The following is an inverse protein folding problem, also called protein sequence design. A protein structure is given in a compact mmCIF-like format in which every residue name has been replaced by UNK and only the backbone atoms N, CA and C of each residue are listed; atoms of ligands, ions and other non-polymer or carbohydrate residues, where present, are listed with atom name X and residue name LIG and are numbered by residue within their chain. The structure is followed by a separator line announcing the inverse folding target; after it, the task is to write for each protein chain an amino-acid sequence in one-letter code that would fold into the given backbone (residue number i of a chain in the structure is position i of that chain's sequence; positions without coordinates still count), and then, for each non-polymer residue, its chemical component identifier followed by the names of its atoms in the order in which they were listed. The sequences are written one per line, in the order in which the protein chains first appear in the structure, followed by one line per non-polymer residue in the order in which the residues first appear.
data_IF_756364705294
#
_entry.id   IF_756364705294
#
_cell.length_a   1.000
_cell.length_b   1.000
_cell.length_c   1.000
_cell.angle_alpha   90.00
_cell.angle_beta   90.00
_cell.angle_gamma   90.00
#
_symmetry.space_group_name_H-M   'P 1'
#
loop_
_entity.id
_entity.type
_entity.pdbx_description
1 polymer ?
#
# COMPACT_ATOMS: atom_id res chain seq x y z
N UNK A 1 7.59 12.11 -0.09
CA UNK A 1 8.21 10.75 -1.25
C UNK A 1 9.19 10.17 -0.19
N UNK A 2 9.21 8.79 -0.02
CA UNK A 2 10.36 7.84 0.63
C UNK A 2 11.27 7.06 0.05
N UNK A 3 12.43 7.11 -0.22
CA UNK A 3 13.34 6.22 -0.81
C UNK A 3 13.15 4.67 0.53
N UNK A 4 13.41 3.64 -0.54
CA UNK A 4 13.66 2.41 0.22
C UNK A 4 14.70 1.72 -0.09
N UNK A 5 15.30 2.42 -0.95
CA UNK A 5 16.50 1.21 -1.39
C UNK A 5 17.51 1.84 -0.61
N UNK A 6 18.65 0.72 0.75
CA UNK A 6 19.58 1.03 1.56
C UNK A 6 20.91 0.69 0.37
N UNK A 7 20.33 -0.19 -0.68
CA UNK A 7 22.06 -0.81 -1.50
C UNK A 7 22.11 0.51 -2.55
N UNK A 8 21.60 1.16 -2.90
CA UNK A 8 22.06 2.63 -3.82
C UNK A 8 22.50 3.75 -2.94
N UNK A 9 22.78 3.19 -1.24
CA UNK A 9 23.19 4.46 -1.13
C UNK A 9 24.75 4.27 -0.62
N UNK A 10 25.63 4.71 -1.17
CA UNK A 10 27.40 4.35 -1.41
C UNK A 10 28.03 5.81 -0.98
N UNK A 11 27.67 6.48 -0.15
CA UNK A 11 28.16 7.65 0.57
C UNK A 11 28.94 7.30 1.61
N UNK A 12 30.25 7.36 2.08
CA UNK A 12 30.93 7.16 2.98
C UNK A 12 31.43 5.39 2.76
N UNK A 13 30.89 5.35 1.52
CA UNK A 13 31.31 3.66 1.14
C UNK A 13 30.31 2.93 1.24
N UNK A 14 29.11 2.90 2.24
CA UNK A 14 27.87 2.30 2.58
C UNK A 14 28.57 2.12 4.04
N UNK A 15 29.21 2.57 4.84
CA UNK A 15 29.32 2.78 6.62
C UNK A 15 27.74 2.93 7.11
N UNK A 16 27.29 4.12 6.49
CA UNK A 16 25.80 4.72 6.79
C UNK A 16 25.13 3.44 7.18
N UNK A 17 24.45 2.67 5.63
CA UNK A 17 23.91 1.58 5.26
C UNK A 17 23.75 0.51 6.23
N UNK A 18 24.63 0.08 7.10
CA UNK A 18 25.19 -0.76 8.25
C UNK A 18 24.43 -0.43 9.13
N UNK A 19 24.75 1.10 9.64
CA UNK A 19 24.00 1.37 11.13
C UNK A 19 22.60 1.56 11.09
N UNK A 20 21.90 1.75 9.69
CA UNK A 20 20.45 2.29 10.16
C UNK A 20 19.34 1.03 9.82
N UNK A 21 19.99 0.15 9.38
CA UNK A 21 19.63 -1.12 8.99
C UNK A 21 18.45 -1.65 8.13
N UNK A 22 17.66 -3.03 8.16
CA UNK A 22 16.48 -3.17 7.27
C UNK A 22 15.36 -2.21 7.30
N UNK A 23 14.44 -1.48 6.72
CA UNK A 23 13.81 -0.72 6.42
C UNK A 23 13.92 0.78 6.42
N UNK A 24 14.79 0.96 5.41
CA UNK A 24 15.78 1.85 5.56
C UNK A 24 15.93 2.41 3.75
N UNK A 25 16.49 4.07 3.66
CA UNK A 25 16.85 3.89 2.63
C UNK A 25 18.49 4.56 2.30
N UNK A 26 19.21 3.66 3.22
CA UNK A 26 20.81 4.10 3.67
C UNK A 26 21.48 5.03 4.07
N UNK A 27 19.99 5.95 4.62
CA UNK A 27 20.41 7.26 5.69
C UNK A 27 19.55 7.16 6.75
N UNK A 28 18.19 7.14 6.55
CA UNK A 28 16.90 7.54 7.10
C UNK A 28 16.00 6.09 7.71
N UNK A 29 15.37 6.13 8.09
CA UNK A 29 14.97 4.61 8.57
C UNK A 29 13.61 5.10 7.71
N UNK A 30 12.53 4.06 7.32
CA UNK A 30 11.23 4.42 7.00
C UNK A 30 10.34 4.71 7.98
N UNK A 31 10.14 4.59 8.56
CA UNK A 31 9.47 4.58 10.11
C UNK A 31 9.80 6.13 10.64
N UNK A 32 10.92 6.82 10.21
CA UNK A 32 10.85 7.88 10.43
C UNK A 32 11.22 8.56 9.21
N UNK A 33 10.76 8.49 8.32
CA UNK A 33 10.95 9.15 6.94
C UNK A 33 9.33 9.61 6.70
N UNK A 34 8.38 9.44 7.19
CA UNK A 34 7.40 9.51 7.02
C UNK A 34 6.53 10.72 8.33
N UNK A 35 5.54 11.84 7.84
CA UNK A 35 4.68 12.54 9.05
C UNK A 35 3.35 12.34 9.03
N UNK A 36 2.49 12.68 10.49
CA UNK A 36 1.68 13.13 10.48
C UNK A 36 1.28 14.51 10.60
N UNK A 37 0.11 14.70 10.54
CA UNK A 37 -0.85 15.78 11.01
C UNK A 37 -0.40 15.76 12.51
N UNK A 38 -0.34 17.29 13.45
CA UNK A 38 -0.96 17.22 14.41
C UNK A 38 -2.44 17.54 14.71
N UNK A 39 -3.22 17.18 15.77
CA UNK A 39 -4.20 17.87 16.30
C UNK A 39 -3.88 18.98 16.99
N UNK A 40 -5.06 19.93 16.87
CA UNK A 40 -5.15 21.29 18.11
C UNK A 40 -4.18 20.80 19.29
N UNK A 41 -4.34 19.69 20.36
CA UNK A 41 -3.71 19.06 21.33
C UNK A 41 -2.51 18.97 21.45
N UNK A 42 -1.55 18.76 20.15
CA UNK A 42 -0.71 18.28 20.11
C UNK A 42 -0.23 16.86 20.05
N UNK A 43 -1.73 15.73 20.06
CA UNK A 43 -2.20 14.49 19.61
C UNK A 43 -1.33 14.15 18.45
N UNK A 44 -1.22 13.47 18.27
CA UNK A 44 -1.11 12.69 16.27
C UNK A 44 -2.22 12.22 16.07
N UNK A 45 -2.76 13.57 14.61
CA UNK A 45 -4.14 13.27 14.06
C UNK A 45 -3.88 12.47 12.86
N UNK A 46 -4.16 13.33 11.67
CA UNK A 46 -4.05 12.34 9.98
C UNK A 46 -2.79 12.29 9.61
N UNK A 47 -3.06 10.76 8.98
CA UNK A 47 -1.65 10.56 8.56
C UNK A 47 -1.35 11.14 7.03
N UNK A 48 -0.18 11.91 6.67
CA UNK A 48 -0.22 12.30 5.43
C UNK A 48 0.39 11.44 4.28
N UNK A 49 -0.04 12.27 3.20
CA UNK A 49 0.14 11.84 2.18
C UNK A 49 1.78 10.93 2.17
N UNK A 50 1.94 10.15 2.11
CA UNK A 50 2.98 9.19 1.52
C UNK A 50 3.13 8.43 0.56
N UNK A 51 4.08 8.08 -0.60
CA UNK A 51 4.14 7.42 -1.26
C UNK A 51 5.99 7.10 -1.53
N UNK A 52 6.30 5.54 -1.79
CA UNK A 52 7.08 4.79 -1.68
C UNK A 52 8.08 4.82 -2.81
N UNK A 53 9.42 5.09 -3.41
CA UNK A 53 10.69 4.49 -4.39
C UNK A 53 11.19 3.31 -4.08
N UNK A 54 11.80 2.70 -4.75
CA UNK A 54 12.81 1.79 -4.38
C UNK A 54 14.35 2.55 -5.44
N UNK A 55 14.75 3.47 -4.29
CA UNK A 55 15.59 4.53 -4.31
C UNK A 55 15.81 4.81 -3.34
N UNK A 56 17.09 5.25 -3.24
CA UNK A 56 18.18 5.81 -2.21
C UNK A 56 17.54 7.08 -1.92
N UNK A 57 17.94 8.10 -0.85
CA UNK A 57 17.77 9.24 -0.43
C UNK A 57 18.12 9.97 -1.39
N UNK A 58 19.62 9.59 -1.49
CA UNK A 58 20.52 10.27 -2.00
C UNK A 58 21.44 9.26 -2.86
N UNK A 59 22.07 9.79 -4.11
CA UNK A 59 22.97 8.48 -4.92
C UNK A 59 22.87 8.69 -6.48
N UNK A 60 23.63 8.69 -7.08
CA UNK A 60 23.42 8.80 -8.70
C UNK A 60 22.34 8.04 -9.22
N UNK A 61 21.41 7.50 -8.59
CA UNK A 61 19.90 6.82 -8.92
C UNK A 61 18.64 6.83 -8.20
N UNK A 62 19.48 7.88 -6.86
CA UNK A 62 18.53 8.13 -5.86
C UNK A 62 17.19 9.16 -6.52
N UNK A 63 15.87 9.15 -5.04
CA UNK A 63 14.97 9.79 -5.31
C UNK A 63 14.47 10.97 -6.24
N UNK A 64 15.79 11.88 -6.10
CA UNK A 64 15.62 13.24 -6.35
C UNK A 64 16.08 13.23 -8.17
N UNK A 65 16.17 12.47 -8.63
CA UNK A 65 16.86 12.11 -10.11
C UNK A 65 15.83 10.94 -10.73
N UNK A 66 14.90 10.43 -10.17
CA UNK A 66 14.03 9.34 -10.29
C UNK A 66 13.09 9.43 -11.30
N UNK A 67 12.62 9.09 -12.03
CA UNK A 67 11.35 9.45 -12.75
C UNK A 67 10.44 9.10 -12.31
N UNK A 68 10.18 8.00 -11.12
CA UNK A 68 9.23 7.91 -10.03
C UNK A 68 8.92 8.34 -9.00
N UNK A 69 10.13 9.82 -8.76
CA UNK A 69 9.60 10.76 -7.95
C UNK A 69 9.17 11.81 -8.81
N UNK A 70 10.07 12.53 -9.82
CA UNK A 70 9.74 13.27 -10.76
C UNK A 70 7.60 13.59 -10.74
N UNK A 71 7.52 11.95 -11.36
CA UNK A 71 6.01 11.52 -11.46
C UNK A 71 5.11 11.87 -10.67
N UNK A 72 5.53 11.25 -9.71
CA UNK A 72 4.48 11.79 -8.07
C UNK A 72 5.09 13.09 -7.68
N UNK A 73 6.38 13.75 -7.78
CA UNK A 73 5.96 15.38 -7.24
C UNK A 73 5.54 15.99 -8.56
N UNK A 74 5.05 15.98 -9.63
CA UNK A 74 4.59 16.75 -10.71
C UNK A 74 2.83 16.38 -10.73
N UNK A 75 2.65 15.36 -10.39
CA UNK A 75 0.42 15.00 -9.46
C UNK A 75 0.65 15.16 -8.43
N UNK A 76 1.99 15.27 -7.29
CA UNK A 76 1.21 15.95 -6.03
C UNK A 76 1.30 17.45 -6.35
N UNK A 77 1.64 17.91 -7.12
CA UNK A 77 1.67 19.79 -7.79
C UNK A 77 0.02 20.31 -8.60
N UNK A 78 0.10 19.03 -9.76
CA UNK A 78 -1.12 19.23 -10.73
C UNK A 78 -1.99 18.36 -11.12
N UNK A 79 -1.67 17.44 -9.88
CA UNK A 79 -2.53 15.95 -10.37
C UNK A 79 -4.05 16.36 -10.22
N UNK A 80 -4.86 15.74 -10.67
CA UNK A 80 -6.61 15.53 -10.21
C UNK A 80 -6.90 15.31 -9.15
N UNK A 81 -6.52 14.56 -8.77
CA UNK A 81 -7.12 13.19 -7.88
C UNK A 81 -5.92 12.55 -6.96
N UNK A 82 -6.45 12.72 -5.68
CA UNK A 82 -5.81 11.94 -4.62
C UNK A 82 -6.28 10.65 -4.64
N UNK A 83 -5.88 9.39 -3.97
CA UNK A 83 -6.34 8.47 -3.72
C UNK A 83 -5.07 7.60 -2.25
N UNK A 84 -5.93 7.54 -1.04
CA UNK A 84 -5.04 7.33 0.17
C UNK A 84 -5.49 5.61 0.45
N UNK A 85 -4.73 4.87 0.52
CA UNK A 85 -4.40 3.33 0.21
C UNK A 85 -4.87 3.14 1.94
N UNK A 86 -5.71 2.20 2.45
CA UNK A 86 -5.71 1.59 3.47
C UNK A 86 -5.38 0.17 3.43
N UNK A 87 -5.00 -0.43 4.52
CA UNK A 87 -5.52 -1.92 4.82
C UNK A 87 -6.13 -2.03 6.16
N UNK A 88 -7.64 -2.26 6.35
CA UNK A 88 -8.40 -2.95 7.05
C UNK A 88 -7.94 -4.22 7.34
N UNK A 89 -8.01 -4.86 8.43
CA UNK A 89 -8.02 -5.96 8.73
C UNK A 89 -9.13 -6.19 10.10
N UNK A 90 -9.79 -7.58 9.57
CA UNK A 90 -11.29 -7.93 10.21
C UNK A 90 -10.64 -9.36 10.92
N UNK A 91 -9.90 -9.84 10.39
CA UNK A 91 -9.38 -11.23 11.30
C UNK A 91 -8.11 -11.76 10.55
N UNK A 92 -6.93 -11.85 11.19
CA UNK A 92 -5.49 -12.35 11.08
C UNK A 92 -5.58 -13.29 11.71
N UNK A 93 -5.57 -14.85 11.30
CA UNK A 93 -5.79 -16.13 12.03
C UNK A 93 -4.57 -16.96 11.90
N UNK A 94 -4.32 -17.21 13.08
CA UNK A 94 -3.03 -18.14 13.14
C UNK A 94 -3.31 -20.03 12.48
N UNK A 95 -2.27 -20.66 11.87
CA UNK A 95 -2.63 -22.00 11.67
C UNK A 95 -3.05 -22.73 13.02
N UNK A 96 -3.68 -23.55 12.60
CA UNK A 96 -3.73 -24.51 13.77
C UNK A 96 -2.48 -25.74 14.60
N UNK A 97 -2.28 -25.78 13.85
CA UNK A 97 -0.50 -26.77 13.80
C UNK A 97 0.23 -25.81 14.70
N UNK A 98 0.77 -24.17 14.52
CA UNK A 98 1.43 -23.51 15.66
C UNK A 98 0.62 -23.59 16.56
N UNK A 99 -0.70 -23.03 16.76
CA UNK A 99 -1.37 -23.25 18.21
C UNK A 99 -1.37 -24.52 18.57
N UNK A 100 -1.70 -25.88 18.36
CA UNK A 100 -1.44 -26.68 19.12
C UNK A 100 -0.20 -27.16 19.62
N UNK A 101 0.67 -26.58 18.52
CA UNK A 101 2.13 -26.61 19.08
C UNK A 101 2.89 -25.54 20.04
N UNK A 102 1.74 -24.59 20.34
CA UNK A 102 2.61 -23.56 21.32
C UNK A 102 2.29 -24.05 22.67
N UNK A 103 0.76 -25.01 22.61
CA UNK A 103 -0.06 -25.06 23.73
C UNK A 103 0.12 -23.84 25.02
N UNK A 104 -0.29 -23.44 24.46
CA UNK A 104 -0.59 -21.58 25.34
C UNK A 104 0.24 -20.60 25.47
N UNK A 105 1.74 -20.90 24.78
CA UNK A 105 2.73 -20.04 25.19
C UNK A 105 2.73 -19.20 23.60
N UNK A 106 3.21 -18.08 24.03
CA UNK A 106 3.41 -16.65 23.26
C UNK A 106 4.00 -17.21 21.92
N UNK A 107 3.14 -16.57 20.52
CA UNK A 107 3.14 -17.03 19.20
C UNK A 107 3.67 -15.56 18.19
N UNK A 108 5.18 -15.51 17.92
CA UNK A 108 5.08 -14.44 17.08
C UNK A 108 5.24 -14.56 15.79
N UNK A 109 4.57 -13.45 15.38
CA UNK A 109 4.24 -13.86 13.46
C UNK A 109 3.90 -11.84 13.30
N UNK A 110 5.60 -11.78 11.99
CA UNK A 110 5.22 -10.66 11.55
C UNK A 110 4.82 -10.65 9.99
N UNK A 111 3.51 -10.11 9.61
CA UNK A 111 2.93 -9.98 8.51
C UNK A 111 3.54 -8.95 8.06
N UNK A 112 4.22 -9.26 6.62
CA UNK A 112 4.65 -8.38 5.47
C UNK A 112 3.67 -7.91 4.12
N UNK A 113 3.39 -6.92 4.41
CA UNK A 113 2.01 -6.31 3.52
C UNK A 113 2.96 -5.42 2.20
N UNK A 114 2.87 -6.12 1.16
CA UNK A 114 3.37 -5.52 -0.33
C UNK A 114 2.62 -4.75 -0.83
N UNK A 115 3.01 -4.01 -1.47
CA UNK A 115 1.85 -3.15 -1.95
C UNK A 115 2.77 -2.17 -3.40
N UNK A 116 2.11 -2.41 -4.51
CA UNK A 116 2.79 -1.88 -5.67
C UNK A 116 1.34 -1.25 -6.57
N UNK A 117 1.86 0.26 -7.05
CA UNK A 117 0.71 0.83 -7.32
C UNK A 117 1.25 1.74 -8.75
N UNK A 118 0.92 1.67 -9.95
CA UNK A 118 1.37 1.80 -11.21
C UNK A 118 -0.12 2.46 -12.00
N UNK A 119 0.56 3.73 -12.41
CA UNK A 119 -0.31 4.10 -13.22
C UNK A 119 -0.75 3.48 -14.71
N UNK A 120 -1.70 3.45 -15.39
CA UNK A 120 -2.15 2.73 -16.97
C UNK A 120 -1.30 2.64 -17.51
N UNK A 121 -0.90 1.67 -17.96
CA UNK A 121 0.36 1.51 -19.11
C UNK A 121 1.50 2.48 -19.11
N UNK A 122 2.11 2.33 -17.71
CA UNK A 122 3.36 3.13 -17.50
C UNK A 122 4.23 1.48 -16.64
N UNK A 123 5.83 1.43 -17.16
CA UNK A 123 6.55 0.34 -16.46
C UNK A 123 7.15 0.71 -14.69
N UNK A 124 6.55 1.83 -14.48
CA UNK A 124 7.24 2.68 -13.47
C UNK A 124 5.94 2.86 -12.33
N UNK A 125 6.27 2.69 -10.99
CA UNK A 125 5.60 2.68 -9.95
C UNK A 125 5.17 4.36 -9.51
N UNK A 126 3.98 4.52 -9.30
CA UNK A 126 3.88 5.75 -7.99
C UNK A 126 3.84 5.52 -6.87
N UNK A 127 3.84 4.09 -6.45
CA UNK A 127 4.24 3.50 -5.28
C UNK A 127 4.74 2.13 -5.22
N UNK A 128 5.96 2.12 -4.42
CA UNK A 128 6.18 0.24 -4.09
C UNK A 128 7.21 0.13 -2.98
N UNK A 129 6.40 -1.37 -2.15
CA UNK A 129 6.93 -1.63 -0.93
C UNK A 129 6.86 -3.19 -1.46
N UNK A 130 7.94 -3.83 -0.95
CA UNK A 130 7.97 -5.36 -1.05
C UNK A 130 8.95 -5.49 -0.35
N UNK A 131 8.92 -7.04 0.79
CA UNK A 131 9.73 -7.83 1.19
C UNK A 131 11.02 -7.92 0.51
N UNK A 132 11.64 -7.93 -0.32
CA UNK A 132 13.13 -8.32 -0.98
C UNK A 132 13.48 -6.97 -1.25
N UNK A 133 12.88 -6.04 -0.98
CA UNK A 133 13.42 -4.38 -1.16
C UNK A 133 13.49 -3.92 0.76
N UNK A 134 13.15 -4.56 1.54
CA UNK A 134 13.08 -4.18 2.41
C UNK A 134 12.15 -3.37 3.46
N UNK A 135 11.18 -3.15 2.62
CA UNK A 135 10.20 -2.04 2.35
C UNK A 135 8.70 -2.21 2.88
N UNK A 136 8.57 -3.24 2.52
CA UNK A 136 6.64 -4.05 2.92
C UNK A 136 6.65 -3.11 4.53
N UNK A 137 4.95 -2.84 4.18
CA UNK A 137 4.10 -2.43 5.41
C UNK A 137 4.42 -3.44 6.48
N UNK A 138 4.45 -3.68 7.88
CA UNK A 138 4.69 -4.92 8.83
C UNK A 138 3.45 -4.73 9.90
N UNK A 139 2.77 -6.02 10.22
CA UNK A 139 1.74 -5.87 11.39
C UNK A 139 2.37 -7.22 11.85
N UNK A 140 2.57 -6.79 13.42
CA UNK A 140 2.53 -8.25 14.01
C UNK A 140 1.29 -8.93 14.70
N UNK A 141 1.28 -9.87 14.75
CA UNK A 141 0.36 -10.81 15.77
C UNK A 141 -0.12 -9.99 17.24
N UNK A 142 1.22 -9.58 17.81
CA UNK A 142 0.68 -8.77 18.97
C UNK A 142 0.25 -7.36 18.67
N UNK A 143 0.56 -6.76 17.70
CA UNK A 143 -0.01 -5.57 17.02
C UNK A 143 -1.58 -5.61 17.01
N UNK A 144 -1.96 -6.85 16.37
CA UNK A 144 -3.37 -7.08 15.80
C UNK A 144 -4.56 -7.11 16.79
N UNK A 145 -5.69 -6.17 16.08
CA UNK A 145 -6.79 -6.77 17.03
C UNK A 145 -7.68 -6.22 15.62
N UNK A 146 -9.14 -6.87 16.24
CA UNK A 146 -10.32 -6.40 15.04
C UNK A 146 -10.56 -5.22 14.65
N UNK A 147 -10.52 -5.02 13.62
CA UNK A 147 -10.30 -3.31 13.09
C UNK A 147 -9.08 -2.84 13.00
N UNK A 148 -8.02 -3.20 13.35
CA UNK A 148 -6.64 -2.30 12.87
C UNK A 148 -6.96 -1.99 11.34
N UNK A 149 -5.88 -0.80 11.21
CA UNK A 149 -6.05 0.39 9.90
C UNK A 149 -4.58 0.29 9.86
N UNK A 150 -3.81 0.07 8.57
CA UNK A 150 -2.88 0.27 8.02
C UNK A 150 -2.77 1.38 7.01
N UNK A 151 -2.58 2.39 7.32
CA UNK A 151 -1.85 3.47 5.74
C UNK A 151 -0.95 2.69 5.14
N UNK A 152 -0.91 2.36 3.59
CA UNK A 152 -0.30 1.99 3.04
C UNK A 152 0.56 2.44 2.09
N UNK A 153 -0.20 3.75 1.40
CA UNK A 153 0.24 4.66 0.29
C UNK A 153 -0.83 5.56 -0.03
N UNK A 154 -0.60 7.18 -0.52
CA UNK A 154 -1.48 7.66 -1.59
C UNK A 154 -1.00 7.62 -3.00
N UNK A 155 -1.87 7.38 -3.89
CA UNK A 155 -1.05 7.94 -5.35
C UNK A 155 -1.79 9.28 -5.54
N UNK A 156 -1.75 9.84 -6.25
CA UNK A 156 -1.99 11.01 -7.07
C UNK A 156 -1.97 10.58 -8.70
N UNK A 157 -3.50 11.02 -9.40
CA UNK A 157 -3.42 10.69 -10.40
C UNK A 157 -3.87 12.07 -11.29
N UNK A 158 -3.32 12.04 -12.40
CA UNK A 158 -3.26 13.44 -13.49
C UNK A 158 -4.03 13.32 -15.09
N UNK A 159 -5.00 13.92 -15.12
CA UNK A 159 -5.47 13.81 -16.79
C UNK A 159 -4.02 14.06 -17.95
N UNK A 160 -3.24 15.30 -17.34
CA UNK A 160 -2.36 15.41 -18.17
C UNK A 160 -1.13 13.89 -19.11
N UNK A 161 -1.38 13.11 -17.53
CA UNK A 161 -0.83 11.93 -17.95
C UNK A 161 -1.15 10.85 -18.05
N UNK A 162 -2.45 11.10 -19.06
CA UNK A 162 -3.13 9.78 -19.31
C UNK A 162 -2.03 9.54 -20.78
N UNK A 163 -2.17 8.03 -21.26
CA UNK A 163 -1.70 7.53 -22.54
C UNK A 163 -2.50 7.96 -23.53
N UNK A 164 -3.80 7.96 -23.43
CA UNK A 164 -4.82 8.55 -24.32
C UNK A 164 -5.71 9.42 -23.56
N UNK A 165 -6.09 10.88 -24.10
CA UNK A 165 -6.54 11.74 -23.95
C UNK A 165 -7.67 11.47 -24.03
N UNK A 166 -8.17 10.67 -25.03
CA UNK A 166 -9.72 9.81 -24.78
C UNK A 166 -10.25 9.06 -23.95
N UNK A 167 -9.76 7.98 -23.32
CA UNK A 167 -10.10 7.38 -22.40
C UNK A 167 -10.47 8.30 -21.70
N UNK A 168 -11.76 7.64 -21.05
CA UNK A 168 -12.79 7.99 -19.83
C UNK A 168 -11.64 7.88 -18.56
N UNK A 169 -11.27 8.94 -17.62
CA UNK A 169 -11.21 8.91 -16.45
C UNK A 169 -9.85 8.50 -16.38
N UNK A 170 -9.52 8.63 -15.45
CA UNK A 170 -8.17 8.22 -14.38
C UNK A 170 -7.67 6.96 -13.89
N UNK A 171 -7.06 5.84 -14.25
CA UNK A 171 -6.90 4.42 -13.89
C UNK A 171 -5.28 4.39 -13.61
N UNK A 172 -4.88 3.21 -12.68
CA UNK A 172 -3.97 2.46 -12.12
C UNK A 172 -4.30 1.49 -11.55
N UNK A 173 -3.55 0.56 -11.29
CA UNK A 173 -3.16 -1.12 -11.23
C UNK A 173 -2.31 -0.94 -9.78
N UNK A 174 -3.23 -1.56 -8.61
CA UNK A 174 -2.91 -2.24 -6.98
C UNK A 174 -2.70 -3.30 -7.13
N UNK A 175 -1.30 -3.36 -6.98
CA UNK A 175 -0.71 -5.13 -6.53
C UNK A 175 -0.94 -4.83 -4.75
N UNK A 176 -1.57 -6.10 -4.37
CA UNK A 176 -1.30 -6.13 -2.94
C UNK A 176 -0.82 -7.26 -2.40
N UNK A 177 -0.13 -7.81 -1.55
CA UNK A 177 0.10 -9.01 -1.46
C UNK A 177 0.32 -9.59 0.16
N UNK A 178 0.18 -10.23 0.80
CA UNK A 178 0.15 -10.11 2.48
C UNK A 178 0.84 -11.20 2.45
N UNK A 179 2.78 -11.54 3.35
CA UNK A 179 3.08 -12.89 3.08
C UNK A 179 2.86 -13.57 4.08
N UNK A 180 3.11 -14.81 4.24
CA UNK A 180 2.95 -16.10 5.34
C UNK A 180 3.87 -15.37 6.23
N UNK A 181 3.73 -15.62 7.35
CA UNK A 181 5.07 -15.12 8.41
C UNK A 181 6.05 -16.16 8.61
N UNK A 182 6.86 -16.09 8.91
CA UNK A 182 7.68 -17.04 10.16
C UNK A 182 6.98 -16.68 11.41
N UNK A 183 6.54 -18.22 12.02
CA UNK A 183 6.21 -18.34 13.28
C UNK A 183 7.56 -18.29 14.01
N UNK A 184 7.77 -17.65 15.48
CA UNK A 184 8.32 -18.10 16.53
C UNK A 184 7.22 -18.52 18.19
N UNK A 185 7.52 -19.74 18.13
CA UNK A 185 6.84 -20.14 19.75
C UNK A 185 8.23 -20.41 20.97
N UNK A 186 7.53 -19.02 21.59
CA UNK A 186 8.26 -18.98 22.81
C UNK A 186 10.18 -18.82 22.55
N UNK A 187 9.94 -17.67 21.83
CA UNK A 187 11.08 -17.20 20.85
C UNK A 187 12.19 -18.16 20.39
N UNK A 188 11.45 -19.11 19.84
CA UNK A 188 12.08 -20.15 18.75
C UNK A 188 11.54 -20.33 17.56
N UNK A 189 11.81 -20.27 16.57
CA UNK A 189 11.60 -20.25 15.21
C UNK A 189 10.46 -22.13 14.84
N UNK A 190 9.76 -21.78 14.33
CA UNK A 190 8.83 -22.80 14.26
C UNK A 190 9.12 -23.24 12.23
N UNK A 191 9.93 -24.28 12.11
CA UNK A 191 10.40 -24.33 10.43
C UNK A 191 9.07 -25.27 10.07
N UNK A 192 7.74 -25.73 10.31
CA UNK A 192 7.19 -26.78 9.96
C UNK A 192 6.48 -25.96 9.17
N UNK A 193 5.60 -26.97 7.93
CA UNK A 193 4.57 -26.50 7.02
C UNK A 193 4.63 -24.81 6.57
N UNK A 194 5.61 -24.05 5.89
CA UNK A 194 5.14 -22.91 5.38
C UNK A 194 6.18 -23.09 3.99
N UNK A 195 6.16 -22.51 2.84
CA UNK A 195 6.99 -22.07 2.07
C UNK A 195 8.01 -21.20 1.89
N UNK A 196 8.66 -20.82 2.06
CA UNK A 196 9.73 -19.36 2.47
C UNK A 196 9.23 -18.41 1.06
N UNK A 197 8.36 -17.02 1.50
CA UNK A 197 7.99 -16.46 0.25
C UNK A 197 6.65 -16.76 -0.24
N UNK A 198 5.92 -17.38 -0.02
CA UNK A 198 4.53 -17.63 0.09
C UNK A 198 3.66 -16.44 0.63
N UNK A 199 2.21 -16.23 -0.14
CA UNK A 199 1.52 -15.70 0.79
C UNK A 199 0.41 -15.88 1.02
N UNK A 200 -0.57 -15.53 2.10
CA UNK A 200 -1.48 -15.24 2.31
C UNK A 200 -2.49 -15.22 1.63
N UNK A 201 -2.33 -13.56 0.64
CA UNK A 201 -2.56 -13.15 0.11
C UNK A 201 -2.27 -12.46 -0.88
N UNK A 202 -2.46 -12.39 -2.36
CA UNK A 202 -1.65 -11.88 -3.50
C UNK A 202 -2.16 -11.74 -4.38
N UNK A 203 -3.05 -10.57 -4.92
CA UNK A 203 -3.72 -9.75 -6.31
C UNK A 203 -3.60 -8.83 -6.92
N UNK A 204 -4.05 -8.65 -7.94
CA UNK A 204 -3.57 -7.11 -8.43
C UNK A 204 -4.97 -6.37 -8.91
N UNK A 205 -5.82 -5.76 -8.19
CA UNK A 205 -7.18 -4.72 -8.82
C UNK A 205 -6.35 -3.78 -9.83
N UNK A 206 -7.32 -3.36 -10.90
CA UNK A 206 -7.32 -2.29 -11.70
C UNK A 206 -8.31 -1.37 -11.44
N UNK A 207 -7.97 -0.39 -11.56
CA UNK A 207 -8.97 0.48 -10.59
C UNK A 207 -9.06 1.90 -11.91
N UNK A 208 -10.39 2.59 -12.01
CA UNK A 208 -10.69 3.37 -12.96
C UNK A 208 -11.64 4.51 -12.41
N UNK A 209 -11.02 5.83 -12.22
CA UNK A 209 -11.63 6.61 -11.36
C UNK A 209 -12.43 7.86 -13.08
N UNK A 210 -13.88 8.48 -12.53
CA UNK A 210 -14.12 9.13 -13.60
C UNK A 210 -15.24 10.11 -12.74
N UNK A 211 -13.98 11.41 -12.82
CA UNK A 211 -14.99 12.58 -12.12
C UNK A 211 -15.77 13.01 -12.96
N UNK A 212 -17.05 14.07 -11.95
CA UNK A 212 -17.95 14.10 -12.87
C UNK A 212 -17.85 15.35 -13.51
N UNK A 213 -18.28 15.02 -14.83
CA UNK A 213 -18.19 15.97 -16.11
C UNK A 213 -18.94 16.99 -16.20
N UNK A 214 -20.20 17.11 -16.16
CA UNK A 214 -21.66 17.94 -15.47
C UNK A 214 -21.79 18.84 -14.43
N UNK A 215 -20.50 19.16 -13.77
CA UNK A 215 -20.68 20.42 -12.54
C UNK A 215 -21.36 19.34 -11.04
N UNK A 216 -21.96 18.14 -11.20
CA UNK A 216 -22.56 17.37 -10.09
C UNK A 216 -21.25 16.78 -9.39
N UNK A 217 -21.17 16.29 -8.38
CA UNK A 217 -20.60 16.02 -6.96
C UNK A 217 -20.03 13.89 -7.77
N UNK A 218 -21.01 13.70 -8.05
CA UNK A 218 -20.97 12.08 -8.52
C UNK A 218 -19.43 11.36 -9.06
N UNK A 219 -18.93 10.89 -8.57
CA UNK A 219 -17.80 10.00 -9.05
C UNK A 219 -18.05 8.55 -9.45
N UNK A 220 -17.81 7.90 -10.72
CA UNK A 220 -17.68 6.82 -11.56
C UNK A 220 -16.19 5.96 -11.30
N UNK A 221 -16.69 5.03 -10.36
CA UNK A 221 -15.44 4.23 -9.76
C UNK A 221 -15.69 3.13 -10.71
N UNK A 222 -14.81 2.22 -11.70
CA UNK A 222 -14.95 0.77 -11.68
C UNK A 222 -13.32 0.13 -11.25
N UNK A 223 -13.81 -1.42 -11.08
CA UNK A 223 -12.53 -1.87 -10.86
C UNK A 223 -13.15 -2.92 -10.86
N UNK A 224 -11.53 -4.02 -10.93
CA UNK A 224 -11.67 -5.39 -11.62
C UNK A 224 -10.34 -6.03 -11.00
N UNK A 225 -10.54 -7.35 -9.92
CA UNK A 225 -9.51 -8.16 -9.58
C UNK A 225 -8.96 -9.15 -10.93
N UNK A 226 -7.54 -9.13 -10.86
CA UNK A 226 -7.00 -10.10 -11.89
C UNK A 226 -7.45 -11.71 -12.02
N UNK A 227 -7.83 -12.40 -10.75
CA UNK A 227 -8.11 -13.51 -10.25
C UNK A 227 -9.27 -13.52 -10.91
N UNK A 228 -10.42 -12.58 -10.81
CA UNK A 228 -11.82 -12.64 -11.28
C UNK A 228 -11.97 -12.93 -12.63
N UNK A 229 -10.83 -12.90 -13.77
CA UNK A 229 -10.89 -11.90 -15.07
C UNK A 229 -11.14 -11.09 -14.65
N UNK A 230 -10.63 -10.04 -16.06
CA UNK A 230 -10.81 -8.80 -16.00
C UNK A 230 -12.62 -8.09 -16.48
N UNK A 231 -13.21 -8.72 -15.64
CA UNK A 231 -14.72 -8.53 -15.67
C UNK A 231 -14.85 -7.22 -14.78
N UNK A 232 -14.99 -5.87 -15.50
CA UNK A 232 -15.08 -4.86 -15.03
C UNK A 232 -16.42 -4.74 -14.00
N UNK A 233 -16.17 -5.09 -12.61
CA UNK A 233 -16.90 -4.65 -11.02
C UNK A 233 -17.30 -3.41 -11.35
N UNK A 234 -18.59 -2.49 -11.80
CA UNK A 234 -18.59 -1.08 -11.67
C UNK A 234 -19.53 -1.18 -10.28
N UNK A 235 -18.90 -0.76 -9.49
CA UNK A 235 -19.60 -0.59 -8.54
C UNK A 235 -20.31 1.50 -8.31
N UNK A 236 -21.63 0.98 -8.69
CA UNK A 236 -22.31 2.20 -8.39
C UNK A 236 -22.42 2.69 -7.17
N UNK A 237 -22.03 3.90 -6.40
CA UNK A 237 -22.48 4.56 -4.55
C UNK A 237 -23.10 3.56 -4.36
N UNK A 238 -21.79 2.66 -3.76
CA UNK A 238 -21.86 2.47 -2.20
C UNK A 238 -20.61 2.80 -1.69
N UNK A 239 -20.25 4.19 -2.30
CA UNK A 239 -19.35 4.99 -1.95
C UNK A 239 -19.99 6.01 -0.58
N UNK A 240 -19.85 5.70 0.62
CA UNK A 240 -20.27 6.54 1.46
C UNK A 240 -19.77 7.97 1.29
N UNK A 241 -20.14 9.09 0.35
CA UNK A 241 -20.24 10.45 0.29
C UNK A 241 -19.42 10.61 1.67
N UNK A 242 -18.27 11.13 1.62
CA UNK A 242 -17.52 11.69 2.92
C UNK A 242 -17.94 12.96 2.95
N UNK A 243 -18.30 14.03 4.29
CA UNK A 243 -18.98 15.16 4.38
C UNK A 243 -18.06 16.09 3.73
N UNK A 244 -17.54 16.34 1.89
CA UNK A 244 -17.28 17.91 1.95
C UNK A 244 -16.13 17.70 0.58
N UNK A 245 -15.75 16.60 0.35
CA UNK A 245 -14.59 16.33 -0.76
C UNK A 245 -14.17 14.76 -1.24
N UNK A 246 -14.69 13.80 -0.59
CA UNK A 246 -13.99 12.39 -1.48
C UNK A 246 -15.32 11.11 -1.00
N UNK A 247 -14.62 10.50 -1.34
CA UNK A 247 -15.60 8.90 -1.56
C UNK A 247 -14.91 7.92 -0.87
N UNK A 248 -15.39 7.31 -0.15
CA UNK A 248 -14.73 5.67 0.12
C UNK A 248 -15.02 4.61 -0.48
N UNK A 249 -14.40 3.59 -1.44
CA UNK A 249 -14.07 2.30 -1.67
C UNK A 249 -13.63 1.53 -0.94
N UNK A 250 -14.49 0.22 -0.66
CA UNK A 250 -14.06 -0.83 -0.21
C UNK A 250 -13.77 -1.71 -0.68
N UNK A 251 -12.86 -2.57 -1.03
CA UNK A 251 -12.83 -4.03 -1.67
C UNK A 251 -12.05 -5.01 -0.91
N UNK A 252 -12.74 -6.11 -0.59
CA UNK A 252 -13.08 -7.17 0.35
C UNK A 252 -11.49 -8.09 0.01
N UNK A 253 -10.74 -8.48 0.54
CA UNK A 253 -9.46 -9.30 0.87
C UNK A 253 -10.01 -10.77 1.40
N UNK A 254 -10.18 -11.86 0.96
CA UNK A 254 -10.27 -12.82 1.79
C UNK A 254 -9.06 -14.07 1.13
N UNK A 255 -8.15 -14.64 2.09
CA UNK A 255 -7.37 -15.97 1.64
C UNK A 255 -7.65 -17.33 2.19
N UNK A 256 -9.37 -17.41 2.87
CA UNK A 256 -9.89 -18.21 3.42
C UNK A 256 -10.93 -19.00 2.01
N UNK A 257 -10.58 -19.06 1.05
CA UNK A 257 -11.33 -19.21 0.06
C UNK A 257 -12.00 -20.41 -0.48
N UNK A 258 -10.99 -21.37 0.56
CA UNK A 258 -11.71 -22.88 0.82
C UNK A 258 -12.61 -23.10 2.27
N UNK A 259 -12.34 -21.86 2.87
CA UNK A 259 -13.14 -22.17 4.43
C UNK A 259 -12.43 -22.99 4.98
N UNK A 260 -10.98 -23.72 5.41
CA UNK A 260 -9.87 -24.29 6.08
C UNK A 260 -9.96 -23.69 7.18
N UNK A 261 -10.67 -23.79 8.35
CA UNK A 261 -10.61 -23.74 9.69
C UNK A 261 -9.04 -23.78 10.69
N UNK A 262 -8.65 -24.54 9.82
CA UNK A 262 -7.46 -24.98 10.37
C UNK A 262 -5.72 -24.33 9.48
N UNK A 263 -6.37 -23.41 8.67
CA UNK A 263 -5.42 -22.67 8.01
C UNK A 263 -4.99 -21.49 8.31
N UNK A 264 -3.97 -20.85 8.45
CA UNK A 264 -3.65 -19.41 8.12
C UNK A 264 -4.64 -18.42 7.19
N UNK A 265 -5.07 -17.49 7.64
CA UNK A 265 -6.03 -16.46 7.01
C UNK A 265 -5.97 -15.10 7.18
N UNK A 266 -5.82 -14.44 6.06
CA UNK A 266 -6.29 -12.96 6.64
C UNK A 266 -7.80 -12.94 5.64
N UNK A 267 -8.91 -12.13 6.58
CA UNK A 267 -9.82 -11.05 5.98
C UNK A 267 -9.82 -9.99 6.50
N UNK A 268 -10.42 -9.08 5.43
CA UNK A 268 -10.81 -7.77 6.01
C UNK A 268 -10.75 -6.34 4.00
N UNK A 269 -10.19 -5.82 4.04
CA UNK A 269 -10.42 -4.93 2.53
C UNK A 269 -9.39 -3.98 2.74
N UNK A 270 -8.94 -3.84 1.41
CA UNK A 270 -8.43 -2.63 0.95
C UNK A 270 -9.07 -1.53 0.69
N UNK A 271 -9.29 -0.01 1.57
CA UNK A 271 -9.93 0.83 1.49
C UNK A 271 -9.23 1.73 0.94
N UNK A 272 -10.13 2.64 -0.21
CA UNK A 272 -9.65 3.39 -0.72
C UNK A 272 -10.31 5.23 -0.78
N UNK A 273 -9.74 6.15 -0.02
CA UNK A 273 -9.91 7.35 0.17
C UNK A 273 -9.69 8.10 -1.20
N UNK A 274 -10.83 8.33 -2.23
CA UNK A 274 -10.60 9.40 -3.33
C UNK A 274 -11.41 10.60 -2.96
N UNK A 275 -10.17 11.71 -3.49
CA UNK A 275 -11.02 12.78 -3.16
C UNK A 275 -10.29 14.08 -4.60
N UNK A 276 -10.80 14.41 -4.54
CA UNK A 276 -10.19 15.89 -5.67
C UNK A 276 -8.97 16.20 -5.46
N UNK A 277 -7.98 16.81 -6.52
CA UNK A 277 -6.82 17.10 -5.64
C UNK A 277 -6.72 17.74 -6.92
N UNK A 278 -6.54 19.33 -6.27
CA UNK A 278 -5.75 20.20 -7.72
C UNK A 278 -6.66 19.90 -8.83
N UNK A 279 -7.92 20.76 -8.68
CA UNK A 279 -9.01 20.47 -9.27
C UNK A 279 -8.59 21.44 -11.01
N UNK A 280 -8.27 22.12 -10.83
CA UNK A 280 -7.84 23.38 -11.89
C UNK A 280 -6.30 23.20 -12.18
N UNK A 281 -5.61 22.14 -11.88
CA UNK A 281 -4.12 21.79 -11.39
C UNK A 281 -3.82 21.26 -13.31
N UNK A 282 -3.18 21.98 -13.83
CA UNK A 282 -2.65 22.10 -15.20
C UNK A 282 -1.16 22.07 -15.07
N UNK A 283 -0.56 21.42 -16.25
CA UNK A 283 1.11 20.73 -16.02
C UNK A 283 1.41 21.38 -16.98
N UNK A 284 2.53 22.61 -16.53
CA UNK A 284 3.03 23.87 -17.82
C UNK A 284 3.75 23.27 -18.87
#
# INVERSE_FOLDING_TARGET
MVGTNRSDYEVAAGLSRTFVGHGSDGLVRIENATLHGLNADGTVGEECAKAFAYRSHSGFFGIVNSEESFQNLVRFLFGNVRVDIWLDVDELRLPKEVLDAADGAPVNALYQIELLASPRSKPWYLSRRTAEEDSAACLTQAQWKPGTQLYLSSVFLAEFGKVDPELPGLAYSLTLGVRVPDYEIDKRFWPNSHYEGSYLYRDTVIIQLERPSDGGDQWTIRYAWQNTGMNTSTIPLQASELDGSGIQVLLPIDSDVHGNPAAAAIKGQVRLMVSTWNPEGTWP
#
